data_IF_472022987851
#
_entry.id   IF_472022987851
#
_cell.length_a   1.000
_cell.length_b   1.000
_cell.length_c   1.000
_cell.angle_alpha   90.00
_cell.angle_beta   90.00
_cell.angle_gamma   90.00
#
_symmetry.space_group_name_H-M   'P 1'
#
loop_
_entity.id
_entity.type
_entity.pdbx_description
1 polymer ?
#
# COMPACT_ATOMS: atom_id res chain seq x y z
N UNK A 1 -23.57 13.04 67.28
CA UNK A 1 -22.82 13.66 66.63
C UNK A 1 -22.03 12.03 66.04
N UNK A 2 -22.37 11.54 65.61
CA UNK A 2 -21.38 10.37 64.42
C UNK A 2 -21.70 10.12 62.91
N UNK A 3 -21.34 10.59 62.59
CA UNK A 3 -21.40 10.11 60.74
C UNK A 3 -21.06 8.78 60.72
N UNK A 4 -21.75 8.45 59.93
CA UNK A 4 -21.27 7.34 58.71
C UNK A 4 -22.29 6.98 57.37
N UNK A 5 -22.02 7.37 56.40
CA UNK A 5 -22.61 6.93 55.06
C UNK A 5 -21.55 5.68 54.18
N UNK A 6 -22.72 4.73 53.97
CA UNK A 6 -21.76 3.79 53.22
C UNK A 6 -23.56 2.95 52.24
N UNK A 7 -23.42 2.73 51.15
CA UNK A 7 -22.52 2.60 49.96
C UNK A 7 -23.43 3.00 48.62
N UNK A 8 -23.46 3.94 47.85
CA UNK A 8 -23.87 3.44 46.36
C UNK A 8 -22.60 3.00 45.51
N UNK A 9 -22.61 1.82 45.43
CA UNK A 9 -21.37 1.17 44.37
C UNK A 9 -21.66 -0.30 44.54
N UNK A 10 -22.44 -0.57 43.76
CA UNK A 10 -23.00 -1.59 42.71
C UNK A 10 -23.41 -1.11 40.96
N UNK A 11 -22.79 -0.17 40.49
CA UNK A 11 -23.10 0.10 38.77
C UNK A 11 -22.56 0.56 38.13
N UNK A 12 -21.16 0.30 38.75
CA UNK A 12 -19.85 1.27 38.00
C UNK A 12 -18.91 -0.07 37.55
N UNK A 13 -18.86 -1.26 37.99
CA UNK A 13 -17.94 -2.49 37.60
C UNK A 13 -18.45 -3.67 36.64
N UNK A 14 -19.52 -3.30 35.54
CA UNK A 14 -20.06 -3.89 34.46
C UNK A 14 -19.65 -3.14 33.44
N UNK A 15 -19.06 -2.29 33.15
CA UNK A 15 -18.28 -1.81 32.01
C UNK A 15 -17.02 -1.95 31.17
N UNK A 16 -16.07 -2.59 32.17
CA UNK A 16 -15.10 -2.58 31.61
C UNK A 16 -14.44 -4.40 30.50
N UNK A 17 -15.74 -4.65 30.13
CA UNK A 17 -15.73 -5.59 29.00
C UNK A 17 -16.09 -5.03 27.51
N UNK A 18 -15.78 -3.39 27.41
CA UNK A 18 -15.28 -3.09 25.90
C UNK A 18 -14.13 -3.82 25.31
N UNK A 19 -14.39 -4.42 24.69
CA UNK A 19 -13.97 -4.86 23.39
C UNK A 19 -11.87 -4.59 22.90
N UNK A 20 -11.29 -5.67 22.78
CA UNK A 20 -10.23 -5.54 22.74
C UNK A 20 -9.93 -7.00 21.54
N UNK A 21 -10.72 -6.69 20.39
CA UNK A 21 -10.52 -6.99 19.35
C UNK A 21 -9.20 -5.63 18.42
N UNK A 22 -7.77 -5.87 18.19
CA UNK A 22 -7.23 -5.42 17.75
C UNK A 22 -7.61 -5.46 16.07
N UNK A 23 -8.71 -4.74 15.61
CA UNK A 23 -8.88 -4.46 14.03
C UNK A 23 -7.74 -4.59 13.71
N UNK A 24 -7.36 -5.43 12.67
CA UNK A 24 -5.91 -5.36 12.38
C UNK A 24 -6.17 -4.27 11.14
N UNK A 25 -5.41 -3.24 11.42
CA UNK A 25 -5.97 -1.71 10.54
C UNK A 25 -5.59 -1.91 9.02
N UNK A 26 -6.12 -1.78 8.34
CA UNK A 26 -5.80 -1.44 7.03
C UNK A 26 -4.54 -0.78 7.11
N UNK A 27 -3.47 -0.98 6.37
CA UNK A 27 -2.20 -0.13 5.69
C UNK A 27 -2.59 0.08 4.30
N UNK A 28 -2.74 1.24 3.74
CA UNK A 28 -3.12 1.83 2.56
C UNK A 28 -1.94 2.26 2.02
N UNK A 29 -1.32 1.60 0.97
CA UNK A 29 -0.51 1.80 -0.34
C UNK A 29 -1.04 3.06 -1.03
N UNK A 30 -2.71 2.99 -1.56
CA UNK A 30 -3.03 4.29 -2.23
C UNK A 30 -4.60 4.23 -2.09
N UNK A 31 -5.00 5.02 -1.69
CA UNK A 31 -6.12 5.68 -1.19
C UNK A 31 -7.45 6.74 -2.77
N UNK A 32 -6.66 7.51 -2.61
CA UNK A 32 -6.68 8.53 -3.38
C UNK A 32 -5.65 9.69 -3.86
N UNK A 33 -5.34 9.96 -4.75
CA UNK A 33 -4.29 10.80 -5.17
C UNK A 33 -3.42 12.32 -4.18
N UNK A 34 -4.51 12.35 -3.37
CA UNK A 34 -4.22 13.53 -1.84
C UNK A 34 -4.29 13.01 -1.04
N UNK A 35 -4.58 11.52 -0.65
CA UNK A 35 -5.29 11.09 0.91
C UNK A 35 -3.96 10.86 1.54
N UNK A 36 -4.02 11.47 2.53
CA UNK A 36 -3.07 11.53 4.04
C UNK A 36 -2.58 10.14 4.55
N UNK A 37 -3.46 9.26 4.04
CA UNK A 37 -3.04 8.02 4.33
C UNK A 37 -2.45 6.64 3.58
N UNK A 38 -2.24 7.80 2.30
CA UNK A 38 -0.95 6.93 1.37
C UNK A 38 0.39 7.09 1.82
N UNK A 39 1.29 5.63 2.32
CA UNK A 39 2.38 5.81 2.67
C UNK A 39 3.47 5.48 1.69
N UNK A 40 3.03 5.36 0.77
CA UNK A 40 4.53 5.15 -0.27
C UNK A 40 4.41 5.92 -1.27
N UNK A 41 5.33 6.52 -2.04
CA UNK A 41 5.72 7.03 -3.31
C UNK A 41 5.73 6.19 -3.94
N UNK A 42 5.41 6.51 -6.08
CA UNK A 42 5.68 5.80 -6.99
C UNK A 42 7.07 5.93 -7.83
N UNK A 43 7.74 5.74 -7.29
CA UNK A 43 9.41 6.42 -7.49
C UNK A 43 10.24 5.55 -8.32
N UNK A 44 9.77 3.79 -7.64
CA UNK A 44 10.83 2.87 -8.04
C UNK A 44 10.83 2.42 -9.95
N UNK A 45 11.12 3.41 -10.81
CA UNK A 45 10.83 2.93 -12.18
C UNK A 45 11.87 2.11 -12.32
N UNK A 46 11.44 1.20 -13.30
CA UNK A 46 12.60 -0.04 -13.66
C UNK A 46 11.87 -0.55 -15.02
N UNK A 47 13.27 -1.28 -15.93
CA UNK A 47 13.22 -1.94 -17.08
C UNK A 47 13.19 -0.65 -18.34
N UNK A 48 12.65 -0.63 -19.26
CA UNK A 48 11.94 0.34 -19.91
C UNK A 48 11.18 1.77 -19.26
N UNK A 49 11.64 1.88 -18.33
CA UNK A 49 11.39 3.11 -17.34
C UNK A 49 11.04 4.96 -18.61
N UNK A 50 11.39 5.19 -19.45
CA UNK A 50 10.96 5.36 -20.36
C UNK A 50 9.86 5.69 -21.23
N UNK A 51 9.26 4.32 -21.04
CA UNK A 51 7.96 4.26 -21.71
C UNK A 51 6.92 4.42 -20.92
N UNK A 52 6.80 4.28 -19.51
CA UNK A 52 5.86 3.47 -18.51
C UNK A 52 5.70 5.06 -17.84
N UNK A 53 4.62 5.45 -17.85
CA UNK A 53 4.10 6.47 -16.91
C UNK A 53 3.03 6.03 -15.82
N UNK A 54 2.91 6.63 -14.55
CA UNK A 54 1.76 6.75 -13.44
C UNK A 54 1.43 8.25 -13.75
N UNK A 55 0.15 8.15 -13.34
CA UNK A 55 -1.19 8.58 -12.88
C UNK A 55 -1.89 8.41 -11.63
N UNK A 56 -1.63 9.11 -10.77
CA UNK A 56 -1.85 8.68 -9.58
C UNK A 56 -3.28 9.62 -9.33
N UNK A 57 -4.01 10.71 -10.48
CA UNK A 57 -4.72 11.53 -10.00
C UNK A 57 -5.86 10.86 -11.10
N UNK A 58 -5.87 9.85 -11.47
CA UNK A 58 -7.17 9.27 -12.88
C UNK A 58 -8.46 9.41 -12.67
N UNK A 59 -8.86 10.32 -12.90
CA UNK A 59 -11.00 10.33 -12.36
C UNK A 59 -11.90 9.61 -13.45
N UNK A 60 -11.17 8.41 -14.70
CA UNK A 60 -11.86 7.99 -15.28
C UNK A 60 -12.13 5.98 -14.29
N UNK A 61 -13.29 5.97 -14.05
CA UNK A 61 -14.16 5.10 -13.58
C UNK A 61 -12.70 4.22 -12.28
N UNK A 62 -12.88 5.09 -10.97
CA UNK A 62 -11.81 4.33 -9.91
C UNK A 62 -13.15 3.22 -9.53
N UNK A 63 -12.71 2.37 -8.95
CA UNK A 63 -13.13 1.53 -8.25
C UNK A 63 -13.57 1.74 -6.97
N UNK A 64 -12.95 2.74 -6.44
CA UNK A 64 -13.67 3.85 -5.08
C UNK A 64 -13.12 4.64 -4.57
N UNK A 65 -13.87 5.70 -4.19
CA UNK A 65 -12.97 7.28 -4.06
C UNK A 65 -12.94 7.80 -5.42
N UNK A 66 -12.62 8.97 -5.65
CA UNK A 66 -12.46 9.68 -6.85
C UNK A 66 -11.19 10.04 -7.63
N UNK A 67 -10.09 9.22 -7.36
CA UNK A 67 -9.13 8.39 -8.20
C UNK A 67 -9.00 7.60 -8.03
N UNK A 68 -8.09 6.89 -9.00
CA UNK A 68 -7.17 5.69 -9.06
C UNK A 68 -6.16 5.95 -9.57
N UNK A 69 -4.99 5.19 -9.70
CA UNK A 69 -3.77 5.24 -10.66
C UNK A 69 -3.91 4.57 -11.84
N UNK A 70 -3.08 5.61 -13.56
CA UNK A 70 -3.76 4.63 -14.38
C UNK A 70 -1.94 4.90 -14.55
N UNK A 71 -1.73 3.32 -14.98
CA UNK A 71 -0.83 3.30 -15.84
C UNK A 71 -0.64 3.39 -17.53
N UNK A 72 0.56 3.83 -18.29
CA UNK A 72 0.26 3.78 -19.65
C UNK A 72 2.43 3.59 -20.08
N UNK A 73 2.23 2.30 -20.78
CA UNK A 73 2.88 1.53 -20.90
C UNK A 73 3.33 1.44 -22.46
N UNK A 74 4.16 2.09 -23.38
CA UNK A 74 4.44 2.53 -24.76
C UNK A 74 5.23 1.57 -25.66
N UNK A 75 5.96 0.51 -24.80
CA UNK A 75 6.44 -0.25 -25.10
C UNK A 75 7.40 -0.17 -26.38
N UNK A 76 8.31 1.19 -26.25
CA UNK A 76 9.25 1.62 -27.70
C UNK A 76 10.70 0.86 -27.52
N UNK A 77 10.55 -0.05 -26.01
CA UNK A 77 11.84 -0.66 -25.42
C UNK A 77 12.92 0.86 -25.44
N UNK A 78 12.65 1.67 -24.69
CA UNK A 78 13.98 2.56 -24.50
C UNK A 78 14.70 2.36 -24.17
N UNK A 79 14.94 1.29 -22.92
CA UNK A 79 16.00 0.66 -22.28
C UNK A 79 16.49 -0.82 -22.75
N UNK A 80 15.94 -1.33 -23.61
CA UNK A 80 15.90 -3.03 -24.97
C UNK A 80 15.71 -3.54 -23.32
N UNK A 81 14.20 -3.34 -22.88
CA UNK A 81 14.20 -4.13 -21.81
C UNK A 81 12.98 -5.19 -22.07
N UNK A 82 11.67 -4.39 -22.94
CA UNK A 82 10.42 -5.11 -23.24
C UNK A 82 9.50 -5.30 -22.49
N UNK A 83 9.79 -5.09 -21.09
CA UNK A 83 8.81 -4.41 -20.01
C UNK A 83 8.73 -3.43 -19.36
N UNK A 84 8.36 -3.16 -17.98
CA UNK A 84 8.68 -1.79 -17.45
C UNK A 84 7.97 -1.90 -15.98
N UNK A 85 8.21 -1.68 -14.70
CA UNK A 85 8.02 -1.54 -13.84
C UNK A 85 7.57 -0.53 -12.95
N UNK A 86 7.03 -0.12 -11.47
CA UNK A 86 7.25 0.90 -10.90
C UNK A 86 7.27 0.28 -9.50
N UNK A 87 7.98 0.41 -8.31
CA UNK A 87 7.77 0.15 -7.12
C UNK A 87 7.77 1.48 -6.17
N UNK A 88 6.75 1.05 -5.24
CA UNK A 88 6.42 2.27 -4.56
C UNK A 88 6.78 2.24 -3.63
N UNK A 89 8.20 3.08 -2.74
CA UNK A 89 9.52 3.46 -2.07
C UNK A 89 8.62 4.36 -1.09
N UNK A 90 9.66 3.70 -0.13
CA UNK A 90 9.75 4.74 1.03
C UNK A 90 11.20 4.69 2.02
N UNK A 91 11.86 6.12 1.97
CA UNK A 91 11.31 7.66 1.47
C UNK A 91 11.54 7.27 0.24
N UNK A 92 11.14 7.89 -0.65
CA UNK A 92 11.05 8.50 -2.67
C UNK A 92 12.57 8.26 -2.69
N UNK A 93 12.65 7.33 -4.12
CA UNK A 93 13.38 6.95 -4.71
C UNK A 93 14.51 5.88 -3.51
N UNK A 94 14.20 5.37 -2.55
CA UNK A 94 14.87 4.91 -2.33
C UNK A 94 15.16 3.10 -2.12
N UNK A 95 16.21 2.77 -2.93
CA UNK A 95 16.73 1.40 -3.27
C UNK A 95 17.56 0.72 -2.05
N UNK A 96 17.43 1.02 -0.79
CA UNK A 96 18.19 0.10 0.20
C UNK A 96 19.02 1.01 0.72
N UNK A 97 19.61 1.96 0.22
CA UNK A 97 20.46 2.78 0.44
C UNK A 97 20.27 3.83 1.53
N UNK A 98 19.00 3.44 1.76
CA UNK A 98 18.27 4.57 2.97
C UNK A 98 17.62 4.37 4.29
N UNK A 99 17.64 4.19 5.27
CA UNK A 99 16.68 3.91 6.53
C UNK A 99 14.91 4.45 6.06
N UNK A 100 14.18 3.99 6.53
CA UNK A 100 12.69 4.01 5.67
C UNK A 100 11.74 3.17 5.94
N UNK A 101 10.47 2.73 5.14
CA UNK A 101 9.77 1.37 5.48
C UNK A 101 9.08 1.49 6.22
N UNK A 102 8.03 0.61 6.71
CA UNK A 102 7.36 0.23 7.67
C UNK A 102 7.23 -0.96 8.21
N UNK A 103 7.08 -1.13 9.27
CA UNK A 103 6.47 -2.78 10.53
C UNK A 103 5.00 -3.41 9.31
N UNK A 104 5.71 -3.68 8.63
CA UNK A 104 4.25 -4.68 8.52
C UNK A 104 3.92 -6.42 8.94
N UNK A 105 4.81 -6.47 9.80
CA UNK A 105 4.56 -8.05 10.09
C UNK A 105 3.27 -8.17 10.70
N UNK A 106 2.62 -7.60 11.42
CA UNK A 106 1.15 -7.76 11.32
C UNK A 106 0.32 -8.29 9.96
N UNK A 107 0.74 -7.82 9.53
CA UNK A 107 -0.11 -7.68 7.83
C UNK A 107 0.29 -9.47 6.97
N UNK A 108 -0.70 -9.98 6.99
CA UNK A 108 -0.73 -11.10 5.58
C UNK A 108 -1.20 -10.94 4.63
N UNK A 109 -1.88 -10.08 3.90
CA UNK A 109 -2.89 -10.35 2.81
C UNK A 109 -2.21 -8.49 1.63
N UNK A 110 -2.16 -8.47 0.75
CA UNK A 110 -2.09 -7.50 -0.05
C UNK A 110 -3.67 -7.33 -1.30
N UNK A 111 -4.00 -6.71 -0.99
CA UNK A 111 -5.29 -6.55 -1.90
C UNK A 111 -5.28 -5.59 -2.51
N UNK A 112 -6.02 -5.35 -3.72
CA UNK A 112 -6.13 -4.64 -5.13
C UNK A 112 -6.81 -4.70 -5.76
N UNK A 113 -7.59 -3.95 -6.58
CA UNK A 113 -8.27 -3.70 -7.86
C UNK A 113 -7.69 -3.49 -8.98
N UNK A 114 -8.07 -3.85 -10.05
CA UNK A 114 -7.12 -3.26 -11.15
C UNK A 114 -8.39 -3.71 -12.79
N UNK A 115 -7.58 -3.03 -13.89
CA UNK A 115 -8.54 -3.41 -14.82
C UNK A 115 -7.74 -2.74 -16.15
N UNK A 116 -7.51 -3.55 -17.33
CA UNK A 116 -7.51 -3.51 -18.45
C UNK A 116 -8.46 -1.89 -18.83
N UNK A 117 -7.95 -1.35 -20.04
CA UNK A 117 -8.70 -0.12 -20.07
C UNK A 117 -9.22 -0.61 -22.26
N UNK A 118 -8.97 -1.60 -22.26
CA UNK A 118 -8.86 -2.20 -24.16
C UNK A 118 -9.24 -3.47 -23.86
N UNK A 119 -8.60 -4.20 -23.02
CA UNK A 119 -9.03 -5.63 -22.75
C UNK A 119 -7.06 -6.23 -22.98
N UNK A 120 -6.53 -7.15 -22.88
CA UNK A 120 -5.69 -7.83 -23.14
C UNK A 120 -3.88 -7.23 -22.48
N UNK A 121 -4.25 -6.27 -21.95
CA UNK A 121 -3.08 -5.62 -21.31
C UNK A 121 -2.85 -6.84 -20.36
N UNK A 122 -1.29 -7.12 -20.00
CA UNK A 122 -0.96 -7.88 -19.34
C UNK A 122 -0.35 -7.54 -18.10
N UNK A 123 0.02 -7.38 -16.64
CA UNK A 123 0.59 -7.44 -15.91
C UNK A 123 1.28 -9.04 -15.51
N UNK A 124 2.86 -8.91 -15.73
CA UNK A 124 3.81 -10.52 -16.32
C UNK A 124 4.04 -10.43 -14.35
N UNK A 125 4.26 -9.19 -13.02
CA UNK A 125 4.27 -9.51 -11.91
C UNK A 125 3.77 -8.66 -11.21
N UNK A 126 3.13 -8.62 -9.98
CA UNK A 126 3.11 -7.74 -8.89
C UNK A 126 4.04 -8.63 -7.50
N UNK A 127 4.64 -7.59 -6.90
CA UNK A 127 5.64 -7.65 -6.37
C UNK A 127 5.36 -6.78 -4.73
N UNK A 128 6.12 -7.80 -3.74
CA UNK A 128 5.79 -6.57 -2.29
C UNK A 128 6.91 -7.11 -2.03
N UNK A 129 7.84 -6.17 -1.09
CA UNK A 129 9.43 -6.05 -1.03
C UNK A 129 10.48 -6.39 -2.10
N UNK A 130 11.56 -7.09 -1.27
CA UNK A 130 12.22 -7.43 -2.69
C UNK A 130 13.81 -6.37 -2.97
N UNK A 131 13.31 -5.06 -2.08
CA UNK A 131 14.54 -4.24 -2.24
C UNK A 131 15.66 -4.90 -1.45
N UNK A 132 16.68 -4.63 -1.94
CA UNK A 132 18.16 -5.19 -1.25
C UNK A 132 19.30 -4.00 -0.73
N UNK A 133 19.93 -4.22 0.14
CA UNK A 133 20.74 -3.23 0.38
C UNK A 133 21.19 -3.16 1.89
N UNK A 134 21.75 -1.98 2.44
CA UNK A 134 21.90 -1.73 4.16
C UNK A 134 20.94 -1.65 4.70
N UNK A 135 19.94 -1.00 4.17
CA UNK A 135 18.85 -1.24 4.67
C UNK A 135 17.28 -1.63 4.07
N UNK A 136 18.07 -3.30 3.30
CA UNK A 136 17.04 -4.38 2.65
C UNK A 136 15.28 -4.54 3.45
N UNK A 137 15.09 -4.65 2.53
CA UNK A 137 13.19 -5.52 2.94
C UNK A 137 13.89 -6.60 4.02
N UNK A 138 12.47 -7.05 4.66
CA UNK A 138 12.98 -8.29 5.64
C UNK A 138 12.27 -9.59 4.84
N UNK A 139 11.32 -9.19 3.88
CA UNK A 139 10.15 -10.30 3.25
C UNK A 139 10.10 -9.93 2.03
N UNK A 140 9.61 -10.75 0.96
CA UNK A 140 9.62 -10.26 -0.64
C UNK A 140 8.13 -11.82 -1.01
N UNK A 141 7.18 -11.10 -1.57
CA UNK A 141 6.05 -11.87 -2.09
C UNK A 141 6.11 -11.15 -3.58
N UNK A 142 5.68 -12.60 -3.90
CA UNK A 142 5.35 -11.99 -6.09
C UNK A 142 4.29 -13.24 -6.38
N UNK A 143 3.33 -12.43 -7.24
CA UNK A 143 2.47 -13.22 -8.03
C UNK A 143 3.05 -13.30 -9.59
N UNK A 144 2.87 -13.70 -10.57
CA UNK A 144 3.01 -13.57 -11.69
C UNK A 144 2.07 -13.71 -12.49
N UNK A 145 2.16 -13.43 -14.31
CA UNK A 145 1.28 -12.84 -15.31
C UNK A 145 -0.36 -13.13 -14.51
N UNK A 146 -0.41 -11.94 -14.38
CA UNK A 146 -2.25 -11.76 -14.38
C UNK A 146 -3.01 -10.49 -15.12
N UNK A 147 -4.48 -10.50 -14.94
CA UNK A 147 -4.70 -9.75 -16.19
C UNK A 147 -4.30 -9.70 -17.60
#
# INVERSE_FOLDING_TARGET
MKKVVWVIVISIIISYLQVNAEELGVFNVYTDQKSLDNHYVPSGYMGDYGDIKANEGYINNPHSGSTCIQFVYTAKKSQSQSWAGVYWQNPENNWGEVKGGFDLSKMSKLSFWARGEKGGEKIEEIRIGGISGEYADSDTAKKGKTI
#
